data_IF_339867346414
#
_entry.id   IF_339867346414
#
_cell.length_a   1.000
_cell.length_b   1.000
_cell.length_c   1.000
_cell.angle_alpha   90.00
_cell.angle_beta   90.00
_cell.angle_gamma   90.00
#
_symmetry.space_group_name_H-M   'P 1'
#
loop_
_entity.id
_entity.type
_entity.pdbx_description
1 polymer ?
#
# COMPACT_ATOMS: atom_id res chain seq x y z
N UNK A 1 16.16 -16.08 -9.24
CA UNK A 1 15.06 -16.86 -9.24
C UNK A 1 13.90 -15.82 -8.31
N UNK A 2 13.13 -15.19 -9.74
CA UNK A 2 11.73 -14.44 -9.21
C UNK A 2 11.21 -14.53 -10.79
N UNK A 3 9.72 -14.87 -10.65
CA UNK A 3 8.81 -14.01 -9.60
C UNK A 3 7.94 -15.13 -9.41
N UNK A 4 7.20 -14.99 -7.98
CA UNK A 4 5.95 -15.66 -7.44
C UNK A 4 5.22 -14.85 -6.65
N UNK A 5 5.01 -13.78 -6.82
CA UNK A 5 3.96 -12.55 -6.21
C UNK A 5 3.28 -12.36 -7.40
N UNK A 6 1.91 -13.27 -7.33
CA UNK A 6 0.70 -12.78 -8.32
C UNK A 6 0.25 -11.48 -7.84
N UNK A 7 0.70 -10.57 -7.40
CA UNK A 7 0.06 -9.02 -6.26
C UNK A 7 1.24 -8.42 -6.14
N UNK A 8 0.62 -7.39 -7.16
CA UNK A 8 1.65 -6.11 -6.62
C UNK A 8 1.22 -4.65 -6.37
N UNK A 9 1.99 -4.99 -5.13
CA UNK A 9 1.95 -3.93 -4.10
C UNK A 9 2.55 -4.80 -2.73
N UNK A 10 3.89 -4.08 -1.82
CA UNK A 10 4.25 -4.83 -0.85
C UNK A 10 4.13 -3.79 0.21
N UNK A 11 3.34 -3.82 1.06
CA UNK A 11 3.20 -2.87 2.05
C UNK A 11 3.74 -3.37 3.64
N UNK A 12 4.54 -2.81 4.47
CA UNK A 12 5.38 -3.00 5.55
C UNK A 12 4.67 -2.27 6.36
N UNK A 13 3.85 -2.43 7.32
CA UNK A 13 3.42 -2.03 8.72
C UNK A 13 4.25 -2.04 9.45
N UNK A 14 5.32 -1.09 10.33
CA UNK A 14 5.80 -1.94 11.59
C UNK A 14 5.48 -0.81 12.94
N UNK A 15 5.52 -1.60 13.84
CA UNK A 15 5.67 -0.60 15.14
C UNK A 15 6.82 -0.33 15.02
N UNK A 16 6.79 0.87 15.33
CA UNK A 16 8.02 2.21 16.18
C UNK A 16 7.29 2.45 17.74
N UNK A 17 7.49 2.19 18.45
CA UNK A 17 7.21 2.51 19.91
C UNK A 17 5.18 1.97 20.22
N UNK A 18 5.30 3.12 20.66
CA UNK A 18 3.25 2.67 20.38
C UNK A 18 2.79 3.00 19.45
N UNK A 19 3.80 3.25 18.03
CA UNK A 19 2.39 3.20 17.09
C UNK A 19 3.03 2.77 15.98
N UNK A 20 1.81 3.23 14.77
CA UNK A 20 2.48 2.08 13.11
C UNK A 20 3.18 3.23 12.54
N UNK A 21 3.97 2.89 11.38
CA UNK A 21 4.43 3.58 10.23
C UNK A 21 4.15 2.60 8.75
N UNK A 22 3.91 2.90 7.76
CA UNK A 22 3.71 2.26 6.75
C UNK A 22 4.35 2.62 5.11
N UNK A 23 4.80 1.95 4.62
CA UNK A 23 5.99 2.13 3.56
C UNK A 23 5.15 0.76 2.74
N UNK A 24 4.96 1.15 1.69
CA UNK A 24 4.89 0.42 0.07
C UNK A 24 6.36 0.41 -1.13
N UNK A 25 5.79 -0.68 -1.73
CA UNK A 25 6.76 -0.67 -2.45
C UNK A 25 5.39 -1.27 -3.67
N UNK A 26 5.60 -0.37 -4.72
CA UNK A 26 4.81 -0.69 -6.16
C UNK A 26 5.53 -1.32 -7.31
N UNK A 27 4.97 -2.20 -7.74
CA UNK A 27 5.51 -2.80 -9.56
C UNK A 27 4.30 -2.40 -10.64
N UNK A 28 4.52 -2.45 -11.48
CA UNK A 28 3.68 -2.03 -12.78
C UNK A 28 4.34 -2.97 -13.81
N UNK A 29 3.35 -3.39 -14.69
CA UNK A 29 3.76 -3.62 -15.70
C UNK A 29 3.87 -3.23 -16.91
N UNK A 30 5.08 -3.78 -17.65
CA UNK A 30 5.54 -3.14 -19.25
C UNK A 30 6.37 -3.70 -20.11
N UNK A 31 5.61 -3.50 -21.23
CA UNK A 31 4.29 -3.15 -21.49
C UNK A 31 2.68 -3.90 -20.74
N UNK A 32 1.79 -2.97 -20.48
CA UNK A 32 0.48 -3.34 -20.02
C UNK A 32 0.33 -4.72 -20.96
N UNK A 33 -0.32 -5.95 -19.59
CA UNK A 33 -0.39 -7.40 -20.12
C UNK A 33 0.46 -7.82 -20.79
N UNK A 34 1.37 -7.46 -20.40
CA UNK A 34 2.90 -8.44 -21.62
C UNK A 34 3.04 -9.55 -20.28
N UNK A 35 2.83 -9.30 -19.50
CA UNK A 35 3.35 -10.25 -18.06
C UNK A 35 4.37 -10.48 -16.97
N UNK A 36 5.14 -9.04 -17.97
CA UNK A 36 6.54 -8.27 -17.43
C UNK A 36 6.75 -7.47 -16.41
N UNK A 37 6.64 -7.73 -15.13
CA UNK A 37 6.42 -6.86 -13.85
C UNK A 37 8.05 -6.30 -13.89
N UNK A 38 7.69 -4.60 -13.81
CA UNK A 38 9.05 -4.27 -13.00
C UNK A 38 8.52 -2.67 -11.88
N UNK A 39 9.76 -2.68 -11.04
CA UNK A 39 9.49 -1.82 -10.05
C UNK A 39 8.98 -0.35 -10.50
N UNK A 40 7.93 0.12 -10.10
CA UNK A 40 7.18 1.44 -10.29
C UNK A 40 8.36 2.63 -10.46
N UNK A 41 8.17 3.62 -11.16
CA UNK A 41 9.30 4.52 -11.38
C UNK A 41 8.59 6.14 -10.52
N UNK A 42 9.08 6.93 -10.47
CA UNK A 42 8.61 8.73 -10.04
C UNK A 42 7.47 9.15 -10.03
N UNK A 43 6.55 8.92 -10.03
CA UNK A 43 5.38 9.56 -10.14
C UNK A 43 4.36 8.13 -11.16
N UNK A 44 4.61 6.81 -11.21
CA UNK A 44 4.10 6.03 -11.71
C UNK A 44 3.08 6.08 -11.10
N UNK A 45 3.06 5.55 -9.52
CA UNK A 45 1.74 4.82 -9.16
C UNK A 45 1.24 5.98 -8.12
N UNK A 46 -0.49 6.03 -7.81
CA UNK A 46 -0.50 7.15 -6.71
C UNK A 46 -1.30 6.16 -5.86
N UNK A 47 -0.78 6.34 -4.57
CA UNK A 47 -0.83 5.35 -3.45
C UNK A 47 -1.67 5.89 -2.64
N UNK A 48 -2.63 5.77 -1.52
CA UNK A 48 -3.66 6.04 -1.08
C UNK A 48 -3.57 5.40 0.48
N UNK A 49 -3.06 6.22 1.92
CA UNK A 49 -3.45 5.34 2.63
C UNK A 49 -5.18 6.03 3.59
N UNK A 50 -5.71 5.04 3.91
CA UNK A 50 -6.60 5.37 4.59
C UNK A 50 -7.25 4.56 5.75
N UNK A 51 -7.82 5.47 6.85
CA UNK A 51 -8.24 4.76 8.01
C UNK A 51 -9.50 4.73 7.69
N UNK A 52 -9.90 3.35 8.51
CA UNK A 52 -10.88 2.77 8.50
C UNK A 52 -12.55 2.85 9.39
N UNK A 53 -11.09 3.05 11.01
CA UNK A 53 -12.01 3.06 12.19
C UNK A 53 -13.11 2.30 12.23
N UNK A 54 -13.80 2.21 13.43
CA UNK A 54 -15.06 1.99 13.26
C UNK A 54 -15.87 1.67 12.63
N UNK A 55 -16.87 0.28 12.34
CA UNK A 55 -17.88 0.15 11.46
C UNK A 55 -19.05 1.24 10.98
N UNK A 56 -19.03 2.10 11.90
CA UNK A 56 -20.02 2.94 12.04
C UNK A 56 -18.95 4.26 11.60
N UNK A 57 -17.95 4.23 11.50
CA UNK A 57 -16.93 5.78 11.22
C UNK A 57 -17.09 5.73 9.29
N UNK A 58 -16.76 7.12 8.95
CA UNK A 58 -16.11 7.12 7.58
C UNK A 58 -15.11 7.13 7.50
N UNK A 59 -14.48 6.85 6.64
CA UNK A 59 -13.60 6.22 6.03
C UNK A 59 -12.54 7.61 5.80
N UNK A 60 -11.49 7.82 6.53
CA UNK A 60 -10.29 8.88 6.69
C UNK A 60 -9.16 8.82 5.22
N UNK A 61 -9.00 9.33 4.59
CA UNK A 61 -7.93 9.11 4.03
C UNK A 61 -7.02 10.50 4.61
N UNK A 62 -5.90 9.21 5.08
CA UNK A 62 -4.92 9.84 5.60
C UNK A 62 -3.60 10.84 4.86
N UNK A 63 -3.34 9.75 4.01
CA UNK A 63 -2.12 10.69 2.80
C UNK A 63 -2.36 9.90 1.56
N UNK A 64 -1.89 11.01 0.72
CA UNK A 64 -2.02 10.53 -0.86
C UNK A 64 -0.73 10.85 -1.17
N UNK A 65 -0.27 9.61 -2.36
CA UNK A 65 1.59 10.27 -2.40
C UNK A 65 1.53 9.12 -3.82
N UNK A 66 2.65 9.76 -4.79
CA UNK A 66 3.31 8.78 -5.44
C UNK A 66 4.41 8.10 -5.60
N UNK A 67 4.63 7.46 -6.20
CA UNK A 67 5.91 6.65 -5.86
C UNK A 67 7.11 7.31 -6.09
N UNK A 68 7.94 7.45 -5.44
CA UNK A 68 9.67 8.10 -5.80
C UNK A 68 10.10 7.39 -6.61
N UNK A 69 11.76 8.46 -7.11
CA UNK A 69 12.50 7.09 -8.43
C UNK A 69 12.87 5.63 -8.12
N UNK A 70 12.60 5.16 -6.94
CA UNK A 70 12.65 3.94 -6.55
C UNK A 70 11.52 3.15 -6.84
N UNK A 71 10.35 3.69 -6.89
CA UNK A 71 9.26 2.72 -6.98
C UNK A 71 8.65 2.70 -5.69
N UNK A 72 9.34 3.16 -4.12
CA UNK A 72 8.74 2.94 -3.01
C UNK A 72 7.99 4.25 -2.39
N UNK A 73 7.23 4.18 -1.51
CA UNK A 73 6.21 5.19 -0.89
C UNK A 73 6.39 4.72 0.45
N UNK A 74 6.39 6.04 1.61
CA UNK A 74 7.01 5.75 2.59
C UNK A 74 5.72 7.23 3.03
N UNK A 75 4.25 6.40 4.29
CA UNK A 75 3.63 7.52 4.60
C UNK A 75 4.13 8.03 6.40
N UNK A 76 4.32 9.65 6.15
CA UNK A 76 5.01 10.04 7.06
C UNK A 76 3.96 10.37 8.14
N UNK A 77 4.15 9.77 9.62
CA UNK A 77 3.06 9.88 10.47
C UNK A 77 3.32 8.61 11.53
N UNK A 78 2.45 8.73 12.46
CA UNK A 78 2.80 7.86 13.84
C UNK A 78 1.65 7.61 14.20
N UNK A 79 1.29 6.34 13.66
CA UNK A 79 -0.28 6.21 13.45
C UNK A 79 -0.70 5.29 14.66
N UNK A 80 -2.06 5.09 14.98
CA UNK A 80 -2.75 4.19 15.92
C UNK A 80 -2.84 3.17 15.53
N UNK A 81 -3.00 2.02 16.96
CA UNK A 81 -3.55 0.68 16.35
C UNK A 81 -4.72 0.94 15.49
N UNK A 82 -5.27 -0.47 14.79
CA UNK A 82 -6.61 -0.37 14.02
C UNK A 82 -6.53 -0.81 12.48
N UNK A 83 -7.90 -0.59 11.82
CA UNK A 83 -7.85 -1.14 10.18
C UNK A 83 -7.24 -0.29 9.72
N UNK A 84 -6.73 -0.30 8.66
CA UNK A 84 -5.85 0.79 7.45
C UNK A 84 -6.55 0.21 6.44
N UNK A 85 -6.50 0.70 5.26
CA UNK A 85 -6.47 0.56 3.40
C UNK A 85 -5.24 0.72 2.78
N UNK A 86 -4.61 0.19 1.94
CA UNK A 86 -3.25 0.97 1.04
C UNK A 86 -3.87 0.49 -0.52
N UNK A 87 -4.31 1.69 -1.32
CA UNK A 87 -5.08 1.65 -2.11
C UNK A 87 -3.75 1.75 -3.31
N UNK A 88 -2.98 1.20 -4.05
CA UNK A 88 -2.33 1.51 -5.08
C UNK A 88 -2.43 1.58 -6.58
N UNK A 89 -2.67 2.72 -7.48
CA UNK A 89 -3.57 3.02 -8.52
C UNK A 89 -2.05 2.99 -9.57
N UNK A 90 -1.92 2.70 -10.85
CA UNK A 90 -1.04 2.69 -12.10
C UNK A 90 -1.82 3.81 -12.76
N UNK A 91 -1.10 5.36 -12.80
CA UNK A 91 -1.80 6.72 -13.80
C UNK A 91 -2.20 6.18 -14.78
N UNK A 92 -0.90 4.81 -15.85
CA UNK A 92 -1.16 5.00 -16.87
C UNK A 92 -1.98 3.90 -17.13
N UNK A 93 -2.13 2.65 -17.09
CA UNK A 93 -3.28 2.15 -17.25
C UNK A 93 -4.47 1.75 -16.02
N UNK A 94 -4.65 2.75 -15.08
CA UNK A 94 -5.30 2.73 -14.44
C UNK A 94 -5.62 1.53 -13.01
N UNK A 95 -5.11 0.59 -13.40
CA UNK A 95 -5.06 -0.46 -12.52
C UNK A 95 -4.69 -0.24 -11.30
N UNK A 96 -5.43 -1.22 -10.06
CA UNK A 96 -5.82 -0.49 -8.74
C UNK A 96 -5.57 -1.78 -8.15
N UNK A 97 -4.80 -1.91 -7.37
CA UNK A 97 -4.88 -2.93 -5.95
C UNK A 97 -5.13 -2.52 -4.69
N UNK A 98 -5.61 -3.05 -4.20
CA UNK A 98 -6.11 -2.31 -2.91
C UNK A 98 -5.88 -3.65 -1.38
N UNK A 99 -4.82 -3.20 -0.57
CA UNK A 99 -4.53 -4.22 0.56
C UNK A 99 -5.01 -3.49 1.78
N UNK A 100 -5.92 -4.15 2.65
CA UNK A 100 -6.19 -3.74 4.27
C UNK A 100 -5.08 -4.19 5.17
N UNK A 101 -4.82 -3.58 6.05
CA UNK A 101 -3.52 -3.76 7.17
C UNK A 101 -4.69 -3.84 8.30
N UNK A 102 -4.51 -4.55 9.41
CA UNK A 102 -4.77 -5.11 10.60
C UNK A 102 -4.25 -4.59 11.51
N UNK A 103 -3.74 -3.61 12.12
CA UNK A 103 -3.05 -3.11 13.30
C UNK A 103 -3.44 -4.06 14.72
N UNK A 104 -2.36 -4.35 15.29
CA UNK A 104 -3.03 -4.61 16.96
C UNK A 104 -2.12 -4.18 17.61
N UNK A 105 -2.49 -3.88 18.94
CA UNK A 105 -1.78 -3.38 20.27
C UNK A 105 -0.80 -4.04 20.40
N UNK A 106 -0.73 -5.63 20.32
CA UNK A 106 0.59 -5.92 20.65
C UNK A 106 1.67 -5.83 19.74
N UNK A 107 1.80 -4.80 18.77
CA UNK A 107 2.54 -5.14 18.17
C UNK A 107 2.70 -5.96 16.36
N UNK A 108 1.96 -6.56 16.77
CA UNK A 108 1.40 -7.49 15.05
C UNK A 108 0.53 -6.89 14.31
N UNK A 109 0.38 -7.62 13.21
CA UNK A 109 -0.29 -6.95 12.19
C UNK A 109 -1.11 -8.06 11.04
N UNK A 110 -2.17 -7.67 10.46
CA UNK A 110 -2.61 -8.70 9.71
C UNK A 110 -2.63 -8.32 8.22
N UNK A 111 -2.08 -8.71 7.35
CA UNK A 111 -3.07 -8.14 5.58
C UNK A 111 -3.52 -9.00 4.96
N UNK A 112 -4.47 -8.47 4.42
CA UNK A 112 -5.42 -8.87 3.32
C UNK A 112 -5.25 -8.21 2.21
N UNK A 113 -5.92 -8.87 0.73
CA UNK A 113 -6.02 -8.52 -0.48
C UNK A 113 -7.77 -8.07 -0.69
N UNK A 114 -7.82 -6.22 -0.64
CA UNK A 114 -9.50 -6.35 -1.02
C UNK A 114 -9.85 -6.03 -2.58
N UNK A 115 -8.74 -5.40 -3.74
CA UNK A 115 -8.84 -5.30 -5.11
C UNK A 115 -7.61 -5.97 -5.80
N UNK A 116 -7.73 -6.67 -6.92
CA UNK A 116 -6.53 -7.14 -7.70
C UNK A 116 -6.65 -6.02 -8.88
#
# INVERSE_FOLDING_TARGET
MSPQVSQALYVEGVAVGAAWQFTGRCFVEDPPQSGNWRKATSGEVEVILDYLGEWWQPTQELERKNTNASGDVSFAGTHASGSYTMEAKHIQSGDRYKVRVECHDDGTYDVSVEIE
#
